data_IF_287876606736
#
_entry.id   IF_287876606736
#
_cell.length_a   1.000
_cell.length_b   1.000
_cell.length_c   1.000
_cell.angle_alpha   90.00
_cell.angle_beta   90.00
_cell.angle_gamma   90.00
#
_symmetry.space_group_name_H-M   'P 1'
#
loop_
_entity.id
_entity.type
_entity.pdbx_description
1 polymer ?
#
# COMPACT_ATOMS: atom_id res chain seq x y z
N UNK A 1 -20.91 7.01 25.63
CA UNK A 1 -19.40 6.38 25.52
C UNK A 1 -18.14 6.78 25.22
N UNK A 2 -16.94 6.77 25.58
CA UNK A 2 -15.74 7.74 25.50
C UNK A 2 -14.84 6.95 24.60
N UNK A 3 -15.47 6.01 24.00
CA UNK A 3 -14.53 4.58 23.06
C UNK A 3 -14.17 5.20 21.81
N UNK A 4 -12.96 5.24 21.28
CA UNK A 4 -12.48 5.76 19.67
C UNK A 4 -12.52 4.01 19.07
N UNK A 5 -13.13 4.54 18.01
CA UNK A 5 -13.13 2.82 16.93
C UNK A 5 -12.13 3.07 15.49
N UNK A 6 -10.92 2.34 15.64
CA UNK A 6 -10.04 2.79 14.67
C UNK A 6 -9.96 1.57 13.83
N UNK A 7 -10.52 1.77 12.37
CA UNK A 7 -9.82 0.90 11.49
C UNK A 7 -8.40 0.47 10.74
N UNK A 8 -8.04 -1.23 10.57
CA UNK A 8 -6.74 -1.19 9.99
C UNK A 8 -6.93 -1.02 8.63
N UNK A 9 -7.94 -1.12 7.95
CA UNK A 9 -8.35 -1.54 6.43
C UNK A 9 -7.02 -0.71 5.98
N UNK A 10 -6.83 -1.29 4.50
CA UNK A 10 -5.18 -0.79 3.43
C UNK A 10 -6.12 -0.09 2.63
N UNK A 11 -7.42 -0.71 2.32
CA UNK A 11 -8.13 0.02 0.59
C UNK A 11 -9.51 0.30 1.15
N UNK A 12 -10.31 0.21 2.09
CA UNK A 12 -11.66 0.82 2.55
C UNK A 12 -10.98 2.15 3.26
N UNK A 13 -12.41 3.29 2.67
CA UNK A 13 -12.06 4.50 3.38
C UNK A 13 -13.16 4.60 4.72
N UNK A 14 -12.68 5.16 5.51
CA UNK A 14 -13.39 5.62 6.89
C UNK A 14 -15.29 6.10 6.39
N UNK A 15 -15.41 6.62 5.37
CA UNK A 15 -16.04 7.15 4.81
C UNK A 15 -16.96 6.35 4.48
N UNK A 16 -16.49 4.70 3.95
CA UNK A 16 -17.73 3.97 3.70
C UNK A 16 -18.26 3.33 4.55
N UNK A 17 -17.81 3.54 6.17
CA UNK A 17 -18.44 2.86 7.26
C UNK A 17 -18.85 3.78 8.49
N UNK A 18 -19.14 4.89 8.04
CA UNK A 18 -19.22 6.16 9.15
C UNK A 18 -20.39 6.11 9.69
N UNK A 19 -21.28 5.79 8.02
CA UNK A 19 -23.14 5.58 8.65
C UNK A 19 -23.50 4.37 9.21
N UNK A 20 -22.89 3.54 9.82
CA UNK A 20 -23.00 2.54 10.41
C UNK A 20 -22.40 2.27 11.78
N UNK A 21 -21.93 3.20 11.95
CA UNK A 21 -21.05 3.52 13.58
C UNK A 21 -22.41 4.83 14.53
N UNK A 22 -22.66 4.38 15.66
CA UNK A 22 -23.25 4.99 16.53
C UNK A 22 -22.87 6.69 16.70
N UNK A 23 -21.47 6.84 16.90
CA UNK A 23 -20.50 7.67 17.42
C UNK A 23 -19.88 7.71 15.85
N UNK A 24 -19.79 8.36 14.01
CA UNK A 24 -19.14 8.47 13.03
C UNK A 24 -17.75 9.60 13.54
N UNK A 25 -18.28 10.99 14.69
CA UNK A 25 -17.40 11.64 15.34
C UNK A 25 -16.29 10.81 15.96
N UNK A 26 -16.24 9.92 16.59
CA UNK A 26 -15.11 9.10 17.19
C UNK A 26 -14.42 7.89 16.28
N UNK A 27 -14.77 7.97 15.26
CA UNK A 27 -14.53 6.89 14.26
C UNK A 27 -13.28 7.63 12.67
N UNK A 28 -12.56 6.80 13.23
CA UNK A 28 -11.33 7.03 11.78
C UNK A 28 -9.98 5.90 11.50
N UNK A 29 -9.36 5.93 10.29
CA UNK A 29 -8.45 5.27 10.14
C UNK A 29 -7.50 5.02 10.98
N UNK A 30 -6.63 4.13 11.33
CA UNK A 30 -5.22 4.06 12.16
C UNK A 30 -5.03 2.49 11.19
N UNK A 31 -3.60 3.13 10.42
CA UNK A 31 -3.31 1.94 9.58
C UNK A 31 -1.75 1.90 10.14
N UNK A 32 -1.58 0.52 9.47
CA UNK A 32 0.18 0.40 10.12
C UNK A 32 0.54 -0.62 8.76
N UNK A 33 1.87 -0.21 8.75
CA UNK A 33 2.59 -1.17 7.96
C UNK A 33 3.20 -1.91 7.66
N UNK A 34 3.03 -3.20 6.59
CA UNK A 34 3.94 -4.61 7.64
C UNK A 34 4.80 -4.45 7.73
N UNK A 35 5.12 -5.79 8.85
CA UNK A 35 6.20 -6.25 9.81
C UNK A 35 6.21 -4.84 10.60
N UNK A 36 4.96 -4.55 11.10
CA UNK A 36 5.38 -3.34 12.34
C UNK A 36 5.85 -3.43 13.21
N UNK A 37 7.09 -4.43 13.46
CA UNK A 37 7.94 -4.36 14.86
C UNK A 37 9.40 -3.43 13.75
N UNK A 38 9.33 -4.11 12.43
CA UNK A 38 10.50 -3.13 11.87
C UNK A 38 9.93 -1.50 11.22
N UNK A 39 8.64 -1.56 11.14
CA UNK A 39 8.55 -0.58 9.93
C UNK A 39 7.31 0.45 11.15
N UNK A 40 7.86 0.73 12.06
CA UNK A 40 6.74 1.84 12.92
C UNK A 40 6.24 2.80 12.77
N UNK A 41 5.21 2.74 11.28
CA UNK A 41 4.41 3.78 10.97
C UNK A 41 3.21 3.54 10.99
N UNK A 42 2.40 5.12 11.47
CA UNK A 42 0.81 4.45 11.52
C UNK A 42 0.08 6.07 10.58
N UNK A 43 -0.59 5.58 9.80
CA UNK A 43 -1.00 6.39 8.95
C UNK A 43 -2.52 6.53 9.69
N UNK A 44 -2.90 7.73 9.83
CA UNK A 44 -4.03 8.09 10.28
C UNK A 44 -4.71 8.78 9.75
N UNK A 45 -5.99 8.50 9.29
CA UNK A 45 -6.97 9.01 8.07
C UNK A 45 -8.31 9.06 8.83
N UNK A 46 -8.78 10.82 8.95
CA UNK A 46 -10.28 10.57 9.07
C UNK A 46 -11.19 10.71 8.14
N UNK A 47 -12.17 10.98 8.71
CA UNK A 47 -13.10 11.48 7.54
C UNK A 47 -13.86 12.42 7.63
N UNK A 48 -14.58 13.08 6.83
CA UNK A 48 -15.79 14.17 7.38
C UNK A 48 -16.20 15.01 8.57
N UNK A 49 -16.40 13.98 9.18
CA UNK A 49 -17.45 13.72 10.76
C UNK A 49 -16.54 13.65 11.83
N UNK A 50 -15.53 13.02 11.00
CA UNK A 50 -14.03 12.76 12.83
C UNK A 50 -13.81 14.14 13.11
N UNK A 51 -13.98 13.86 14.32
CA UNK A 51 -13.50 15.42 15.29
C UNK A 51 -11.88 15.31 15.43
N UNK A 52 -11.82 16.68 15.30
CA UNK A 52 -10.26 17.23 15.73
C UNK A 52 -10.00 16.70 16.54
N UNK A 53 -10.38 16.45 17.80
CA UNK A 53 -9.97 16.23 19.26
C UNK A 53 -9.73 14.99 18.87
N UNK A 54 -10.25 13.39 18.67
CA UNK A 54 -10.31 12.14 18.51
C UNK A 54 -8.60 12.24 17.65
N UNK A 55 -8.99 12.85 16.37
CA UNK A 55 -7.55 12.98 15.55
C UNK A 55 -6.49 12.95 16.54
N UNK A 56 -6.90 13.85 17.44
CA UNK A 56 -5.34 14.44 17.86
C UNK A 56 -4.87 13.28 19.30
N UNK A 57 -6.18 12.58 19.82
CA UNK A 57 -5.49 11.86 20.68
C UNK A 57 -5.28 10.66 19.94
N UNK A 58 -5.37 9.77 18.72
CA UNK A 58 -5.08 9.24 18.04
C UNK A 58 -3.40 8.97 17.64
N UNK A 59 -3.01 10.18 17.64
CA UNK A 59 -2.09 10.52 16.82
C UNK A 59 -0.84 10.84 18.31
N UNK A 60 -1.55 11.08 19.09
CA UNK A 60 -0.84 10.77 20.91
C UNK A 60 -1.10 9.16 20.84
N UNK A 61 -1.43 8.52 21.03
CA UNK A 61 -1.72 7.60 21.19
C UNK A 61 -0.78 6.40 20.07
N UNK A 62 -0.84 7.15 18.72
CA UNK A 62 0.21 6.01 17.76
C UNK A 62 1.97 6.51 18.66
N UNK A 63 1.94 7.38 18.59
CA UNK A 63 3.09 8.15 19.63
C UNK A 63 3.42 7.33 21.15
N UNK A 64 2.80 7.18 22.01
CA UNK A 64 3.06 6.63 23.31
C UNK A 64 3.21 5.14 22.76
N UNK A 65 2.43 4.29 21.90
CA UNK A 65 3.11 2.79 21.58
C UNK A 65 4.49 2.71 20.93
N UNK A 66 5.11 3.80 20.45
CA UNK A 66 6.43 3.63 19.89
C UNK A 66 6.13 4.13 18.37
N UNK A 67 5.08 4.52 17.74
CA UNK A 67 4.43 4.31 15.98
C UNK A 67 5.30 5.93 16.05
N UNK A 68 5.74 6.03 14.46
CA UNK A 68 5.97 7.37 13.96
C UNK A 68 4.43 7.86 12.92
N UNK A 69 3.58 8.35 13.67
CA UNK A 69 2.24 9.18 12.84
C UNK A 69 2.68 9.50 11.88
N UNK A 70 1.89 9.15 11.00
CA UNK A 70 1.66 10.08 9.43
C UNK A 70 0.77 10.58 9.48
N UNK A 71 0.19 11.19 9.49
CA UNK A 71 -0.82 12.59 9.19
C UNK A 71 -1.93 12.77 8.01
N UNK A 72 -3.14 11.99 7.62
CA UNK A 72 -3.42 12.38 6.24
C UNK A 72 -4.62 13.63 6.28
N UNK A 73 -4.21 14.19 6.10
CA UNK A 73 -5.30 15.69 5.84
C UNK A 73 -6.78 15.23 5.26
N UNK A 74 -6.82 14.41 4.56
CA UNK A 74 -7.96 14.24 3.88
C UNK A 74 -7.85 12.31 3.20
N UNK A 75 -9.48 11.90 2.93
CA UNK A 75 -8.99 10.41 2.77
C UNK A 75 -8.27 10.38 1.57
N UNK A 76 -7.18 9.16 1.75
CA UNK A 76 -6.69 8.93 0.28
C UNK A 76 -6.84 7.47 0.13
N UNK A 77 -7.36 6.97 -0.91
CA UNK A 77 -7.25 5.77 -1.06
C UNK A 77 -5.80 4.91 -1.28
N UNK A 78 -5.34 3.70 -0.43
CA UNK A 78 -3.65 3.79 -0.53
C UNK A 78 -3.40 4.32 0.58
N UNK A 79 -3.62 5.65 1.40
CA UNK A 79 -2.76 6.17 2.55
C UNK A 79 -1.91 6.64 1.70
N UNK A 80 -0.37 6.86 2.43
CA UNK A 80 0.48 7.59 1.78
C UNK A 80 1.33 6.47 0.95
N UNK A 81 1.55 5.22 2.13
CA UNK A 81 2.71 4.43 1.55
C UNK A 81 2.05 3.84 0.31
N UNK A 82 1.12 3.51 0.38
CA UNK A 82 0.29 2.31 -0.65
C UNK A 82 0.25 3.76 -2.36
N UNK A 83 0.28 4.63 -1.72
CA UNK A 83 -0.19 5.61 -2.81
C UNK A 83 1.15 5.97 -3.37
N UNK A 84 2.55 5.50 -2.56
CA UNK A 84 3.68 5.66 -3.53
C UNK A 84 4.64 4.54 -3.86
N UNK A 85 4.15 3.55 -3.08
CA UNK A 85 4.90 2.06 -3.20
C UNK A 85 3.87 1.78 -4.71
N UNK A 86 2.85 1.79 -5.18
CA UNK A 86 2.23 0.95 -5.91
C UNK A 86 2.71 1.45 -7.19
N UNK A 87 2.72 2.81 -7.45
CA UNK A 87 3.31 3.16 -8.55
C UNK A 87 4.73 2.64 -8.56
N UNK A 88 5.27 2.81 -8.19
CA UNK A 88 6.96 2.83 -8.36
C UNK A 88 7.30 1.34 -8.35
N UNK A 89 6.13 0.36 -8.00
CA UNK A 89 6.17 -1.22 -8.05
C UNK A 89 5.41 -1.41 -9.77
N UNK A 90 4.25 -0.85 -10.39
CA UNK A 90 3.76 -0.69 -11.45
C UNK A 90 5.11 -0.10 -12.40
N UNK A 91 6.06 0.78 -12.24
CA UNK A 91 7.10 0.97 -12.94
C UNK A 91 8.09 -0.06 -13.47
N UNK A 92 8.14 -0.64 -12.23
CA UNK A 92 9.34 -1.08 -12.10
C UNK A 92 9.02 -2.97 -12.99
N UNK A 93 7.75 -3.22 -12.75
CA UNK A 93 7.26 -4.50 -13.47
C UNK A 93 6.89 -3.89 -15.03
N UNK A 94 6.60 -2.43 -15.41
CA UNK A 94 6.88 -2.40 -16.46
C UNK A 94 7.88 -2.19 -17.17
N UNK A 95 9.17 -2.17 -17.08
CA UNK A 95 10.29 -2.34 -17.55
C UNK A 95 10.63 -3.33 -18.18
N UNK A 96 9.87 -4.67 -16.78
CA UNK A 96 10.37 -5.94 -16.92
C UNK A 96 9.67 -6.36 -17.90
N UNK A 97 8.15 -5.84 -18.17
CA UNK A 97 7.40 -6.49 -18.81
C UNK A 97 7.85 -6.54 -20.51
N UNK A 98 8.35 -5.32 -20.62
CA UNK A 98 8.73 -4.52 -21.79
C UNK A 98 10.38 -4.85 -22.32
N UNK A 99 10.53 -5.50 -21.40
CA UNK A 99 12.04 -6.24 -21.66
C UNK A 99 13.14 -5.01 -22.05
N UNK A 100 13.00 -3.98 -20.90
CA UNK A 100 13.71 -3.01 -20.91
C UNK A 100 15.14 -3.26 -20.33
N UNK A 101 14.55 -3.73 -19.25
CA UNK A 101 16.20 -4.52 -18.66
C UNK A 101 15.80 -5.85 -17.54
N UNK A 102 16.77 -6.44 -17.23
CA UNK A 102 16.33 -7.45 -16.21
C UNK A 102 16.20 -6.90 -14.66
N UNK A 103 15.33 -7.86 -14.30
CA UNK A 103 15.12 -7.26 -12.52
C UNK A 103 16.42 -6.97 -12.34
N UNK A 104 17.78 -7.71 -11.83
CA UNK A 104 18.31 -7.29 -11.14
C UNK A 104 19.54 -5.80 -11.41
N UNK A 105 18.94 -5.24 -12.82
CA UNK A 105 19.28 -3.99 -12.89
C UNK A 105 18.16 -2.80 -12.69
N UNK A 106 17.21 -3.35 -12.59
CA UNK A 106 16.08 -2.30 -12.28
C UNK A 106 16.35 -2.09 -11.01
N UNK A 107 16.44 -3.09 -10.17
CA UNK A 107 16.55 -3.20 -8.70
C UNK A 107 18.02 -1.92 -8.68
N UNK A 108 19.36 -2.69 -8.97
CA UNK A 108 20.30 -1.49 -8.89
C UNK A 108 20.05 -0.47 -8.97
N UNK A 109 19.74 -0.17 -10.19
CA UNK A 109 19.28 1.53 -10.56
C UNK A 109 18.67 1.90 -9.53
N UNK A 110 17.41 1.58 -9.02
CA UNK A 110 16.91 2.12 -7.87
C UNK A 110 17.70 2.10 -6.38
N UNK A 111 18.28 0.71 -5.79
CA UNK A 111 19.40 0.98 -4.83
C UNK A 111 20.26 2.00 -5.08
N UNK A 112 21.33 1.98 -5.87
CA UNK A 112 22.11 2.75 -6.01
C UNK A 112 22.17 3.96 -6.35
N UNK A 113 21.07 4.17 -6.97
CA UNK A 113 20.88 5.54 -7.69
C UNK A 113 20.04 6.76 -6.71
N UNK A 114 19.51 5.97 -5.62
CA UNK A 114 18.70 6.96 -4.48
C UNK A 114 19.09 6.14 -3.11
N UNK A 115 19.77 5.23 -3.39
CA UNK A 115 20.44 4.69 -1.46
C UNK A 115 19.29 3.78 -0.84
N UNK A 116 18.24 3.65 -1.79
CA UNK A 116 17.12 2.90 -0.57
C UNK A 116 17.91 1.15 -0.69
N UNK A 117 17.19 0.67 0.85
CA UNK A 117 18.00 -0.89 1.20
C UNK A 117 17.56 -1.86 0.41
N UNK A 118 16.38 -1.72 -0.42
CA UNK A 118 15.84 -2.92 -1.15
C UNK A 118 15.23 -1.74 -2.77
N UNK A 119 15.47 -2.85 -3.74
CA UNK A 119 15.08 -2.26 -5.21
C UNK A 119 13.51 -2.91 -5.22
N UNK A 120 13.07 -2.40 -6.04
CA UNK A 120 11.57 -2.30 -6.40
C UNK A 120 10.93 -4.30 -6.38
N UNK A 121 12.14 -4.88 -7.31
CA UNK A 121 11.19 -6.39 -6.93
C UNK A 121 11.47 -7.25 -5.86
N UNK A 122 12.59 -6.17 -5.21
CA UNK A 122 12.89 -7.29 -3.44
C UNK A 122 11.79 -6.82 -2.86
N UNK A 123 11.28 -5.62 -3.08
CA UNK A 123 10.06 -5.26 -2.30
C UNK A 123 9.06 -5.80 -2.83
N UNK A 124 8.79 -5.83 -3.72
CA UNK A 124 7.37 -6.80 -4.48
C UNK A 124 7.30 -8.47 -3.98
N UNK A 125 8.67 -9.02 -3.98
CA UNK A 125 8.72 -9.85 -2.97
C UNK A 125 8.29 -10.35 -1.56
N UNK A 126 8.65 -9.05 -1.08
CA UNK A 126 7.87 -9.32 0.00
C UNK A 126 6.32 -8.88 0.51
N UNK A 127 6.10 -7.92 -0.50
CA UNK A 127 4.45 -8.01 -0.64
C UNK A 127 3.77 -9.28 -1.24
N UNK A 128 4.35 -10.06 -1.91
CA UNK A 128 4.19 -11.18 -2.16
C UNK A 128 3.36 -11.11 -3.93
N UNK A 129 3.82 -12.14 -4.83
CA UNK A 129 3.63 -11.82 -6.67
C UNK A 129 2.10 -12.10 -6.12
N UNK A 130 1.45 -13.05 -5.52
CA UNK A 130 -0.32 -13.28 -5.51
C UNK A 130 -0.36 -11.65 -5.22
N UNK A 131 -0.15 -11.11 -4.37
CA UNK A 131 -1.43 -9.74 -3.62
C UNK A 131 -1.00 -8.65 -5.11
N UNK A 132 0.17 -8.87 -5.56
CA UNK A 132 0.86 -8.04 -6.58
C UNK A 132 -0.15 -8.82 -8.14
N UNK A 133 -0.03 -9.74 -8.33
CA UNK A 133 -1.08 -10.35 -9.54
C UNK A 133 -2.62 -10.08 -9.59
N UNK A 134 -3.43 -10.28 -8.36
CA UNK A 134 -4.30 -9.91 -8.18
C UNK A 134 -4.98 -8.20 -7.59
N UNK A 135 -4.41 -7.74 -7.80
CA UNK A 135 -4.16 -5.90 -7.50
C UNK A 135 -4.48 -5.74 -9.24
N UNK A 136 -3.11 -6.08 -10.07
CA UNK A 136 -2.77 -5.98 -11.24
C UNK A 136 -4.22 -6.49 -11.93
N UNK A 137 -4.64 -7.77 -11.80
CA UNK A 137 -6.20 -7.94 -12.62
C UNK A 137 -7.21 -7.16 -11.99
N UNK A 138 -6.82 -6.44 -11.26
CA UNK A 138 -8.65 -5.12 -11.61
C UNK A 138 -8.00 -4.00 -12.00
N UNK A 139 -7.08 -3.79 -12.98
CA UNK A 139 -6.96 -2.65 -14.25
C UNK A 139 -8.33 -3.13 -15.29
N UNK A 140 -8.11 -1.64 -15.52
CA UNK A 140 -9.31 -2.00 -16.88
C UNK A 140 -9.14 -2.58 -17.89
N UNK A 141 -7.58 -2.23 -18.53
CA UNK A 141 -6.71 -2.64 -19.65
C UNK A 141 -6.24 -4.27 -19.50
N UNK A 142 -6.65 -4.83 -18.52
CA UNK A 142 -6.14 -6.20 -18.05
C UNK A 142 -6.53 -7.04 -19.24
N UNK A 143 -7.92 -7.08 -20.51
CA UNK A 143 -8.36 -8.11 -21.04
C UNK A 143 -7.68 -7.55 -22.53
N UNK A 144 -6.98 -6.36 -22.93
CA UNK A 144 -6.45 -5.82 -23.55
C UNK A 144 -5.15 -6.23 -24.57
N UNK A 145 -4.75 -7.37 -24.96
CA UNK A 145 -3.46 -8.52 -25.05
C UNK A 145 -2.35 -7.38 -25.50
N UNK A 146 -2.56 -6.00 -26.04
CA UNK A 146 -1.73 -5.25 -26.41
C UNK A 146 -1.12 -4.38 -25.16
N UNK A 147 -1.97 -4.52 -24.31
CA UNK A 147 -1.70 -3.62 -23.03
C UNK A 147 -0.33 -4.06 -22.44
N UNK A 148 0.12 -2.89 -21.88
CA UNK A 148 0.94 -3.18 -20.84
C UNK A 148 1.09 -4.08 -19.73
N UNK A 149 -0.17 -4.03 -19.13
CA UNK A 149 -0.87 -4.77 -18.04
C UNK A 149 -1.23 -5.99 -17.93
N UNK A 150 -1.80 -6.42 -18.93
CA UNK A 150 -1.60 -7.84 -19.98
C UNK A 150 -0.23 -8.70 -19.70
N UNK A 151 0.48 -7.64 -20.20
CA UNK A 151 1.93 -8.25 -20.32
C UNK A 151 2.61 -8.66 -19.34
N UNK A 152 2.12 -7.77 -18.10
CA UNK A 152 2.82 -7.99 -16.65
C UNK A 152 1.72 -8.93 -15.94
N UNK A 153 0.83 -9.26 -15.97
CA UNK A 153 0.08 -10.57 -15.58
C UNK A 153 0.05 -11.42 -16.12
N UNK A 154 0.65 -12.12 -17.41
CA UNK A 154 1.30 -12.83 -17.92
C UNK A 154 3.04 -13.08 -17.58
N UNK A 155 3.83 -12.26 -17.21
CA UNK A 155 4.69 -12.06 -16.24
C UNK A 155 3.96 -12.68 -14.93
N UNK A 156 4.32 -12.14 -14.43
CA UNK A 156 3.60 -12.49 -12.80
C UNK A 156 2.83 -13.86 -12.83
N UNK A 157 1.71 -14.42 -13.24
CA UNK A 157 1.41 -15.60 -13.99
C UNK A 157 2.56 -16.77 -13.95
N UNK A 158 3.40 -16.31 -15.21
CA UNK A 158 4.91 -17.41 -15.12
C UNK A 158 5.31 -17.85 -13.90
N UNK A 159 5.58 -16.68 -12.99
CA UNK A 159 6.05 -16.73 -11.90
C UNK A 159 6.11 -17.87 -10.53
N UNK A 160 4.51 -17.33 -10.82
CA UNK A 160 3.25 -18.13 -9.76
C UNK A 160 3.26 -19.22 -10.23
N UNK A 161 3.00 -19.73 -11.76
CA UNK A 161 2.89 -20.91 -11.82
C UNK A 161 4.27 -21.81 -11.88
N UNK A 162 5.42 -21.28 -11.77
CA UNK A 162 6.62 -21.69 -11.65
C UNK A 162 6.94 -22.18 -10.05
N UNK A 163 5.95 -21.56 -9.30
CA UNK A 163 6.18 -22.19 -7.56
C UNK A 163 7.42 -21.09 -6.84
N UNK A 164 7.81 -20.13 -7.84
CA UNK A 164 8.66 -19.10 -7.08
C UNK A 164 7.76 -17.79 -5.85
N UNK A 165 8.36 -17.91 -5.28
CA UNK A 165 7.82 -17.04 -3.87
C UNK A 165 8.05 -15.75 -4.14
N UNK A 166 9.29 -15.22 -5.35
CA UNK A 166 9.48 -14.25 -5.72
C UNK A 166 10.33 -14.10 -6.93
N UNK A 167 10.35 -13.32 -7.04
CA UNK A 167 10.94 -12.80 -8.93
C UNK A 167 12.70 -13.03 -9.07
#
# INVERSE_FOLDING_TARGET
DNTIVATNSSTLLPSSFKDLLPHPEKYLALHFANEIWNNNTAEIMGHSETSHEVYDEVVNFAKDIGMIPLKLKKEQPGYLLNSLLVPLLDAAMTLKALDIADIEDIDNAWRYGTGAPFGPFQILDVVGLKTAYNITLNKPDVNDENSVTYQIVQMLKKYIDENKLGI
#
